data_IF_823999184041
#
_entry.id   IF_823999184041
#
_cell.length_a   1.000
_cell.length_b   1.000
_cell.length_c   1.000
_cell.angle_alpha   90.00
_cell.angle_beta   90.00
_cell.angle_gamma   90.00
#
_symmetry.space_group_name_H-M   'P 1'
#
loop_
_entity.id
_entity.type
_entity.pdbx_description
1 polymer ?
#
# COMPACT_ATOMS: atom_id res chain seq x y z
N UNK A 1 -13.12 -15.08 9.70
CA UNK A 1 -13.72 -15.42 8.36
C UNK A 1 -14.64 -14.17 8.09
N UNK A 2 -15.66 -13.34 9.33
CA UNK A 2 -16.42 -12.38 8.55
C UNK A 2 -15.62 -11.56 8.92
N UNK A 3 -14.50 -10.87 9.17
CA UNK A 3 -14.01 -9.50 9.10
C UNK A 3 -12.81 -9.59 7.55
N UNK A 4 -13.19 -10.63 7.20
CA UNK A 4 -12.92 -11.28 5.52
C UNK A 4 -13.52 -10.58 4.69
N UNK A 5 -14.61 -11.50 5.28
CA UNK A 5 -16.03 -11.18 3.94
C UNK A 5 -16.11 -9.38 4.27
N UNK A 6 -16.62 -9.01 5.23
CA UNK A 6 -16.71 -7.63 5.24
C UNK A 6 -15.94 -6.54 4.23
N UNK A 7 -14.95 -6.77 4.63
CA UNK A 7 -13.35 -6.59 3.98
C UNK A 7 -13.78 -6.30 2.29
N UNK A 8 -13.88 -8.02 1.90
CA UNK A 8 -14.14 -8.15 0.49
C UNK A 8 -15.76 -7.48 -0.18
N UNK A 9 -17.00 -7.02 0.88
CA UNK A 9 -18.26 -6.79 0.71
C UNK A 9 -17.56 -5.34 0.75
N UNK A 10 -16.66 -4.45 0.90
CA UNK A 10 -16.71 -3.00 0.81
C UNK A 10 -17.59 -2.24 2.01
N UNK A 11 -17.85 -2.71 2.99
CA UNK A 11 -18.62 -2.16 3.44
C UNK A 11 -20.30 -2.28 3.71
N UNK A 12 -20.23 -3.05 1.98
CA UNK A 12 -22.03 -3.13 1.30
C UNK A 12 -22.55 -4.75 2.38
N UNK A 13 -23.63 -4.42 2.88
CA UNK A 13 -24.03 -5.80 3.61
C UNK A 13 -24.56 -6.98 2.29
N UNK A 14 -25.09 -6.66 1.10
CA UNK A 14 -25.05 -7.17 0.46
C UNK A 14 -24.24 -7.98 -0.17
N UNK A 15 -23.26 -7.31 -0.64
CA UNK A 15 -21.79 -8.25 -1.29
C UNK A 15 -21.16 -8.91 -0.05
N UNK A 16 -21.01 -7.86 0.84
CA UNK A 16 -20.56 -9.24 2.10
C UNK A 16 -21.58 -10.27 2.40
N UNK A 17 -22.81 -10.49 2.07
CA UNK A 17 -23.63 -11.82 2.12
C UNK A 17 -23.35 -12.71 0.90
N UNK A 18 -23.36 -11.91 0.00
CA UNK A 18 -22.63 -12.97 -1.37
C UNK A 18 -21.26 -13.48 -1.33
N UNK A 19 -19.85 -12.57 -0.85
CA UNK A 19 -18.88 -12.94 -0.47
C UNK A 19 -18.96 -14.32 0.51
N UNK A 20 -19.98 -14.19 1.59
CA UNK A 20 -20.22 -15.34 2.41
C UNK A 20 -20.36 -16.38 1.77
N UNK A 21 -21.45 -16.30 0.89
CA UNK A 21 -22.31 -17.80 0.16
C UNK A 21 -20.96 -18.37 -0.58
N UNK A 22 -19.96 -17.52 -0.91
CA UNK A 22 -18.91 -18.20 -1.70
C UNK A 22 -17.98 -18.76 -1.20
N UNK A 23 -17.52 -18.13 0.54
CA UNK A 23 -17.13 -18.85 1.06
C UNK A 23 -17.67 -20.17 2.01
N UNK A 24 -18.75 -20.40 1.47
CA UNK A 24 -19.46 -21.73 1.77
C UNK A 24 -19.32 -22.42 1.22
N UNK A 25 -19.42 -22.28 -0.29
CA UNK A 25 -19.30 -23.58 -1.58
C UNK A 25 -17.93 -23.80 -1.18
N UNK A 26 -16.68 -23.15 -0.85
CA UNK A 26 -15.43 -23.56 -0.81
C UNK A 26 -15.34 -23.90 0.55
N UNK A 27 -15.75 -24.20 1.19
CA UNK A 27 -15.87 -24.68 3.05
C UNK A 27 -16.01 -26.26 2.74
N UNK A 28 -14.75 -27.27 3.29
CA UNK A 28 -14.63 -28.49 2.99
C UNK A 28 -14.96 -28.82 4.23
N UNK A 29 -16.48 -29.85 4.62
CA UNK A 29 -17.32 -30.28 5.76
C UNK A 29 -17.40 -29.28 6.34
N UNK A 30 -17.72 -28.08 5.90
CA UNK A 30 -18.69 -26.73 6.76
C UNK A 30 -17.27 -25.89 7.53
N UNK A 31 -16.19 -26.38 7.02
CA UNK A 31 -15.30 -25.75 7.87
C UNK A 31 -14.28 -24.54 6.54
N UNK A 32 -13.78 -23.42 6.60
CA UNK A 32 -12.87 -22.78 6.02
C UNK A 32 -11.91 -22.52 6.26
N UNK A 33 -10.36 -22.67 5.74
CA UNK A 33 -9.68 -22.10 7.37
C UNK A 33 -8.97 -20.62 6.73
N UNK A 34 -8.68 -19.99 7.42
CA UNK A 34 -8.50 -18.38 7.32
C UNK A 34 -7.36 -18.46 5.68
N UNK A 35 -6.31 -19.28 5.38
CA UNK A 35 -5.73 -19.05 4.26
C UNK A 35 -6.34 -19.66 3.11
N UNK A 36 -7.20 -19.99 3.31
CA UNK A 36 -8.31 -20.69 2.27
C UNK A 36 -9.24 -19.44 1.53
N UNK A 37 -9.72 -19.15 2.66
CA UNK A 37 -10.53 -17.89 2.61
C UNK A 37 -9.84 -16.77 1.91
N UNK A 38 -8.54 -16.46 2.88
CA UNK A 38 -7.64 -15.04 1.67
C UNK A 38 -7.39 -15.76 0.69
N UNK A 39 -7.06 -16.75 0.20
CA UNK A 39 -7.13 -17.21 -0.92
C UNK A 39 -7.86 -17.52 -2.26
N UNK A 40 -9.64 -17.44 -1.73
CA UNK A 40 -10.67 -18.00 -2.34
C UNK A 40 -10.94 -16.52 -2.76
N UNK A 41 -10.69 -15.17 -1.81
CA UNK A 41 -11.10 -13.69 -1.90
C UNK A 41 -10.11 -13.26 -2.79
N UNK A 42 -8.82 -13.45 -3.24
CA UNK A 42 -7.76 -12.99 -3.84
C UNK A 42 -7.25 -12.02 -2.83
N UNK A 43 -7.50 -12.16 -1.71
CA UNK A 43 -6.77 -11.25 -1.12
C UNK A 43 -4.72 -11.72 -0.72
N UNK A 44 -4.36 -10.83 -0.77
CA UNK A 44 -2.86 -10.84 -0.25
C UNK A 44 -2.57 -11.36 0.98
N UNK A 45 -1.53 -12.31 1.35
CA UNK A 45 -0.96 -13.36 2.91
C UNK A 45 -0.70 -11.83 3.58
N UNK A 46 -1.08 -11.78 4.83
CA UNK A 46 -0.15 -10.51 5.50
C UNK A 46 1.05 -10.78 5.72
N UNK A 47 1.79 -12.03 5.60
CA UNK A 47 3.14 -12.04 5.52
C UNK A 47 3.93 -11.70 4.36
N UNK A 48 3.49 -11.51 3.38
CA UNK A 48 3.93 -11.21 2.23
C UNK A 48 3.91 -9.59 1.96
N UNK A 49 2.90 -8.98 2.61
CA UNK A 49 2.67 -7.68 2.83
C UNK A 49 3.58 -6.91 3.86
N UNK A 50 3.83 -7.74 5.20
CA UNK A 50 4.61 -7.67 6.16
C UNK A 50 6.62 -7.60 5.51
N UNK A 51 7.05 -8.85 4.95
CA UNK A 51 8.35 -9.02 4.26
C UNK A 51 8.76 -7.90 3.15
N UNK A 52 7.20 -7.55 2.70
CA UNK A 52 7.70 -5.96 1.36
C UNK A 52 7.85 -5.04 2.14
N UNK A 53 7.08 -4.41 3.40
CA UNK A 53 7.23 -3.52 4.46
C UNK A 53 9.08 -3.36 4.66
N UNK A 54 9.50 -4.80 5.15
CA UNK A 54 10.30 -5.23 5.88
C UNK A 54 12.07 -4.79 4.53
N UNK A 55 11.57 -5.99 3.12
CA UNK A 55 12.43 -5.08 2.49
C UNK A 55 12.57 -4.00 2.00
N UNK A 56 12.11 -3.02 2.52
CA UNK A 56 11.93 -1.21 1.91
C UNK A 56 12.52 -0.85 3.52
N UNK A 57 12.41 -1.06 4.47
CA UNK A 57 13.40 -0.80 5.61
C UNK A 57 14.59 -1.39 5.61
N UNK A 58 15.39 -2.60 5.09
CA UNK A 58 16.61 -3.18 4.89
C UNK A 58 17.32 -2.70 3.43
N UNK A 59 16.59 -2.12 2.66
CA UNK A 59 16.95 -1.52 1.60
C UNK A 59 17.35 -2.51 0.68
N UNK A 60 16.66 -3.77 0.90
CA UNK A 60 17.20 -4.89 0.19
C UNK A 60 16.30 -5.23 -1.26
N UNK A 61 16.90 -5.02 -2.23
CA UNK A 61 15.78 -4.90 -3.67
C UNK A 61 15.33 -6.29 -4.39
N UNK A 62 16.89 -7.17 -3.81
CA UNK A 62 16.18 -8.51 -3.91
C UNK A 62 15.20 -9.37 -3.49
N UNK A 63 14.61 -8.94 -1.80
CA UNK A 63 14.02 -10.09 -1.38
C UNK A 63 12.58 -8.76 -1.88
N UNK A 64 12.58 -7.04 -2.00
CA UNK A 64 11.22 -7.00 -2.22
C UNK A 64 11.22 -7.86 -3.54
N UNK A 65 11.96 -7.42 -4.66
CA UNK A 65 11.22 -8.48 -5.84
C UNK A 65 11.35 -9.86 -5.39
N UNK A 66 11.66 -10.57 -4.52
CA UNK A 66 11.27 -11.90 -4.48
C UNK A 66 9.37 -11.57 -3.87
N UNK A 67 9.37 -10.90 -2.87
CA UNK A 67 7.79 -10.88 -2.96
C UNK A 67 6.73 -10.33 -4.25
N UNK A 68 7.33 -9.70 -4.68
CA UNK A 68 6.66 -9.45 -6.15
C UNK A 68 6.64 -10.83 -7.18
N UNK A 69 7.48 -11.61 -6.87
CA UNK A 69 7.98 -12.87 -7.53
C UNK A 69 7.11 -13.24 -6.83
N UNK A 70 6.43 -13.76 -6.01
CA UNK A 70 5.54 -14.90 -4.80
C UNK A 70 3.68 -14.76 -5.71
N UNK A 71 4.07 -13.38 -5.15
CA UNK A 71 2.64 -12.44 -5.53
C UNK A 71 2.10 -13.10 -6.92
N UNK A 72 2.79 -12.80 -8.73
CA UNK A 72 2.45 -12.89 -9.70
C UNK A 72 2.72 -14.67 -9.77
N UNK A 73 3.49 -15.22 -8.71
CA UNK A 73 3.35 -16.94 -9.65
C UNK A 73 2.43 -17.63 -8.42
N UNK A 74 2.14 -16.67 -7.09
CA UNK A 74 0.76 -17.23 -6.07
C UNK A 74 -0.26 -17.14 -7.04
N UNK A 75 -0.03 -16.42 -8.20
CA UNK A 75 -1.68 -16.04 -8.57
C UNK A 75 -2.51 -15.07 -8.09
N UNK A 76 -2.03 -14.15 -7.10
CA UNK A 76 -2.76 -13.24 -6.40
C UNK A 76 -2.58 -11.80 -7.30
N UNK A 77 -3.81 -11.23 -7.09
CA UNK A 77 -4.01 -10.22 -7.23
C UNK A 77 -3.29 -8.40 -7.59
N UNK A 78 -2.42 -7.97 -8.58
CA UNK A 78 -1.13 -7.33 -8.10
C UNK A 78 -1.64 -5.47 -7.81
N UNK A 79 -2.79 -5.66 -8.33
CA UNK A 79 -4.03 -4.53 -7.59
C UNK A 79 -4.21 -4.62 -6.31
N UNK A 80 -4.73 -5.62 -5.83
CA UNK A 80 -4.98 -5.90 -4.36
C UNK A 80 -3.69 -5.94 -3.46
N UNK A 81 -2.98 -6.72 -4.00
CA UNK A 81 -1.27 -6.09 -3.17
C UNK A 81 -1.04 -4.87 -3.05
N UNK A 82 -1.10 -3.89 -3.90
CA UNK A 82 -0.92 -2.69 -3.73
C UNK A 82 -1.68 -2.07 -2.89
N UNK A 83 -3.25 -2.20 -2.70
CA UNK A 83 -4.32 -1.55 -1.96
C UNK A 83 -3.99 -2.41 -0.50
N UNK A 84 -3.55 -3.39 0.02
CA UNK A 84 -3.26 -4.37 0.87
C UNK A 84 -1.29 -3.93 1.23
N UNK A 85 -1.15 -3.40 0.36
CA UNK A 85 0.04 -2.54 1.22
C UNK A 85 0.10 -0.73 1.44
N UNK A 86 -0.66 -0.33 0.83
CA UNK A 86 -1.16 1.37 0.92
C UNK A 86 -2.20 0.99 2.33
N UNK A 87 -2.76 -0.09 3.21
CA UNK A 87 -3.63 -0.36 4.54
C UNK A 87 -2.94 -0.35 4.74
N UNK A 88 -1.40 -1.47 4.77
CA UNK A 88 -0.60 -1.46 5.76
C UNK A 88 0.19 -0.04 5.98
N UNK A 89 1.04 0.25 4.96
CA UNK A 89 1.55 2.35 5.81
C UNK A 89 0.51 3.19 6.24
N UNK A 90 -0.89 3.14 5.89
CA UNK A 90 -2.01 4.03 6.73
C UNK A 90 -2.03 3.56 7.72
N UNK A 91 -2.05 1.58 8.21
CA UNK A 91 -1.63 1.66 9.62
C UNK A 91 -0.90 2.18 10.39
N UNK A 92 0.51 1.92 9.50
CA UNK A 92 1.98 2.94 10.24
C UNK A 92 2.00 4.00 10.93
N UNK A 93 1.44 4.58 9.72
CA UNK A 93 1.15 6.13 9.84
C UNK A 93 0.40 6.58 10.98
N UNK A 94 -0.82 5.72 11.60
CA UNK A 94 -1.63 5.82 12.18
C UNK A 94 -1.07 5.63 13.77
N UNK A 95 -0.28 4.53 13.64
CA UNK A 95 0.92 3.98 15.22
C UNK A 95 1.45 5.23 15.05
N UNK A 96 2.17 5.72 14.09
CA UNK A 96 3.11 6.77 14.30
C UNK A 96 2.73 8.01 14.95
N UNK A 97 1.16 8.48 14.83
CA UNK A 97 0.92 9.51 14.88
C UNK A 97 0.05 9.48 16.23
N UNK A 98 -0.50 8.24 16.44
CA UNK A 98 -1.65 8.22 18.01
C UNK A 98 -1.39 7.71 18.64
N UNK A 99 0.32 6.64 18.73
CA UNK A 99 0.51 5.81 19.65
C UNK A 99 -0.28 4.60 19.86
N UNK A 100 -0.44 4.08 21.48
CA UNK A 100 -0.89 3.53 21.47
C UNK A 100 -2.29 3.63 21.67
N UNK A 101 -2.88 4.72 21.44
CA UNK A 101 -4.65 5.11 21.49
C UNK A 101 -5.23 4.52 19.86
N UNK A 102 -4.05 4.59 19.20
CA UNK A 102 -4.22 4.32 17.85
C UNK A 102 -5.45 2.71 17.61
N UNK A 103 -4.71 2.01 18.33
CA UNK A 103 -5.57 0.46 18.37
C UNK A 103 -6.87 0.64 17.83
N UNK A 104 -7.89 1.23 18.33
CA UNK A 104 -9.13 1.57 17.45
C UNK A 104 -9.23 2.46 16.65
N UNK A 105 -8.84 2.34 15.92
CA UNK A 105 -8.89 3.34 14.11
C UNK A 105 -7.87 2.20 13.60
N UNK A 106 -7.06 0.96 13.78
CA UNK A 106 -6.13 0.29 12.78
C UNK A 106 -7.27 -0.15 11.82
N UNK A 107 -6.85 -0.72 10.62
CA UNK A 107 -7.18 -1.59 9.92
C UNK A 107 -7.97 -3.12 10.50
N UNK A 108 -9.39 -3.41 9.94
CA UNK A 108 -8.89 -4.77 10.39
C UNK A 108 -7.85 -6.07 9.99
N UNK A 109 -6.93 -5.89 9.03
CA UNK A 109 -5.57 -6.30 8.82
C UNK A 109 -4.41 -6.75 10.11
N UNK A 110 -4.74 -5.26 10.71
CA UNK A 110 -3.70 -4.65 11.79
C UNK A 110 -4.29 -5.11 13.33
N UNK A 111 -5.06 -5.58 13.43
CA UNK A 111 -5.80 -6.70 14.11
C UNK A 111 -5.42 -7.93 14.35
N UNK A 112 -5.26 -8.72 13.61
CA UNK A 112 -4.92 -10.22 12.96
C UNK A 112 -3.32 -9.92 13.14
N UNK A 113 -2.43 -9.38 13.06
CA UNK A 113 -0.90 -9.20 13.19
C UNK A 113 -0.67 -9.06 14.67
N UNK A 114 0.88 -9.50 14.91
CA UNK A 114 1.74 -9.03 15.56
C UNK A 114 1.61 -7.58 15.79
N UNK A 115 1.18 -6.85 16.72
CA UNK A 115 1.40 -5.78 16.98
C UNK A 115 2.60 -4.96 17.34
N UNK A 116 3.39 -5.92 17.56
CA UNK A 116 4.95 -5.56 17.93
C UNK A 116 5.78 -5.26 16.54
N UNK A 117 5.15 -6.11 15.65
CA UNK A 117 5.59 -6.19 13.82
C UNK A 117 5.27 -4.49 13.63
N UNK A 118 4.33 -4.62 13.77
CA UNK A 118 3.86 -2.88 13.44
C UNK A 118 4.34 -1.86 14.00
N UNK A 119 4.57 -1.69 15.33
CA UNK A 119 5.35 -0.92 16.13
C UNK A 119 6.62 -0.57 15.65
N UNK A 120 7.16 -2.07 15.45
CA UNK A 120 8.56 -2.20 14.98
C UNK A 120 8.93 -1.45 13.75
N UNK A 121 8.53 -1.91 12.83
CA UNK A 121 8.00 -1.18 11.25
C UNK A 121 7.54 0.53 11.13
N UNK A 122 6.99 0.53 11.91
CA UNK A 122 6.49 2.05 12.36
C UNK A 122 7.42 2.80 12.57
N UNK A 123 8.32 2.52 13.64
CA UNK A 123 9.63 3.39 13.99
C UNK A 123 10.55 3.10 13.52
N UNK A 124 10.82 2.11 12.60
CA UNK A 124 11.75 2.27 11.41
C UNK A 124 11.93 2.79 10.46
N UNK A 125 10.75 3.46 9.74
CA UNK A 125 10.27 4.54 8.87
C UNK A 125 10.17 5.76 9.72
N UNK A 126 9.32 5.71 10.10
CA UNK A 126 9.10 7.31 10.71
C UNK A 126 8.07 7.70 9.64
N UNK A 127 7.57 8.92 10.20
CA UNK A 127 6.42 9.71 9.67
C UNK A 127 6.75 10.24 8.08
N UNK A 128 7.61 10.75 7.58
CA UNK A 128 8.19 11.34 6.19
C UNK A 128 8.70 10.34 5.79
N UNK A 129 9.11 8.95 5.81
CA UNK A 129 9.29 7.44 4.87
C UNK A 129 7.90 7.29 4.78
N UNK A 130 6.91 7.09 5.63
CA UNK A 130 5.69 6.46 5.59
C UNK A 130 4.81 7.66 4.68
N UNK A 131 5.20 8.72 4.77
CA UNK A 131 4.40 9.49 3.78
C UNK A 131 4.86 9.71 2.64
N UNK A 132 5.93 9.79 2.17
CA UNK A 132 6.03 9.17 0.93
C UNK A 132 5.95 7.98 0.51
N UNK A 133 6.41 6.80 0.91
CA UNK A 133 5.53 5.50 0.70
C UNK A 133 4.03 5.64 0.16
N UNK A 134 3.16 6.40 1.36
CA UNK A 134 1.83 6.58 0.77
C UNK A 134 1.51 7.00 -0.49
N UNK A 135 2.37 8.00 -1.03
CA UNK A 135 1.98 8.45 -2.09
C UNK A 135 2.64 7.92 -3.07
N UNK A 136 3.63 7.19 -2.86
CA UNK A 136 4.06 6.10 -4.24
C UNK A 136 3.34 5.58 -4.22
N UNK A 137 2.74 4.25 -3.70
CA UNK A 137 1.68 3.73 -3.82
C UNK A 137 0.27 3.97 -4.35
N UNK A 138 -0.26 5.02 -3.71
CA UNK A 138 -1.39 5.71 -3.98
C UNK A 138 -1.54 5.84 -5.42
N UNK A 139 0.20 7.18 -5.97
CA UNK A 139 0.32 7.04 -7.01
C UNK A 139 0.03 6.15 -8.27
N UNK A 140 1.10 4.69 -7.58
CA UNK A 140 1.18 3.71 -8.30
C UNK A 140 -0.66 2.72 -8.35
N UNK A 141 -1.38 2.85 -7.26
CA UNK A 141 -2.95 2.41 -7.60
C UNK A 141 -3.50 3.14 -8.75
N UNK A 142 -3.69 4.24 -8.56
CA UNK A 142 -4.38 5.46 -9.38
C UNK A 142 -4.15 4.96 -11.02
N UNK A 143 -2.42 4.72 -11.40
CA UNK A 143 -1.94 3.94 -12.34
C UNK A 143 -2.28 3.11 -12.89
N UNK A 144 -2.61 1.54 -12.05
CA UNK A 144 -3.00 0.38 -12.51
C UNK A 144 -3.93 0.09 -13.29
N UNK A 145 -4.59 1.05 -14.02
CA UNK A 145 -5.82 0.91 -14.71
C UNK A 145 -4.64 1.81 -16.35
N UNK A 146 -4.30 0.51 -17.01
CA UNK A 146 -3.76 0.40 -18.12
C UNK A 146 -3.13 0.07 -19.28
N UNK A 147 -2.73 0.52 -20.16
CA UNK A 147 -2.20 -0.29 -21.20
C UNK A 147 -0.93 -1.09 -20.73
N UNK A 148 0.05 -0.80 -20.08
CA UNK A 148 1.36 -1.36 -18.66
C UNK A 148 0.79 -3.00 -18.18
N UNK A 149 1.66 -3.94 -18.04
CA UNK A 149 0.96 -4.94 -17.86
C UNK A 149 1.51 -4.88 -15.75
N UNK A 150 0.38 -5.33 -15.00
CA UNK A 150 0.32 -5.18 -13.68
C UNK A 150 1.58 -5.94 -12.90
N UNK A 151 2.00 -6.51 -13.64
CA UNK A 151 3.37 -7.28 -13.09
C UNK A 151 4.77 -6.30 -13.29
N UNK A 152 4.87 -5.28 -14.35
CA UNK A 152 5.87 -4.24 -15.05
C UNK A 152 5.27 -3.27 -13.58
N UNK A 153 4.15 -2.97 -13.06
CA UNK A 153 3.66 -1.60 -12.19
C UNK A 153 4.40 -2.30 -10.98
N UNK A 154 4.19 -3.36 -10.50
CA UNK A 154 4.65 -3.89 -9.23
C UNK A 154 6.40 -3.69 -9.32
N UNK A 155 6.99 -3.96 -10.35
CA UNK A 155 8.31 -3.78 -10.14
C UNK A 155 8.49 -2.27 -10.12
N UNK A 156 8.11 -1.75 -11.24
CA UNK A 156 8.13 -0.28 -11.13
C UNK A 156 7.91 0.39 -9.59
N UNK A 157 6.91 -0.08 -9.26
CA UNK A 157 6.47 0.59 -7.82
C UNK A 157 7.65 -0.01 -6.61
N UNK A 158 8.24 -1.11 -6.82
CA UNK A 158 9.49 -1.61 -5.53
C UNK A 158 11.00 -0.63 -6.60
N UNK A 159 11.16 -0.21 -7.87
CA UNK A 159 12.23 0.00 -7.71
C UNK A 159 11.73 1.95 -7.04
N UNK A 160 10.51 2.77 -7.17
CA UNK A 160 10.47 3.72 -6.91
C UNK A 160 10.50 3.63 -5.30
N UNK A 161 9.91 2.75 -4.37
CA UNK A 161 10.10 2.43 -2.89
C UNK A 161 11.67 2.22 -2.00
N UNK A 162 12.24 1.59 -3.05
CA UNK A 162 13.61 1.68 -2.70
C UNK A 162 15.04 2.68 -3.13
N UNK A 163 14.46 3.72 -4.21
CA UNK A 163 15.11 5.03 -4.63
C UNK A 163 14.75 5.64 -3.66
N UNK A 164 13.14 6.07 -3.28
CA UNK A 164 12.49 6.76 -1.82
C UNK A 164 13.34 6.53 -0.65
N UNK A 165 13.69 5.27 -0.61
CA UNK A 165 14.69 4.79 0.85
C UNK A 165 15.67 5.48 0.92
N UNK A 166 16.63 4.91 -0.07
CA UNK A 166 18.29 5.43 -0.63
C UNK A 166 18.20 7.06 -0.52
N UNK A 167 17.42 8.02 -1.20
CA UNK A 167 17.20 9.49 -0.80
C UNK A 167 16.89 10.01 0.41
N UNK A 168 16.71 8.96 1.50
CA UNK A 168 15.49 9.27 2.77
C UNK A 168 14.27 9.90 2.86
N UNK A 169 13.66 9.72 1.79
CA UNK A 169 11.93 10.05 0.87
C UNK A 169 12.31 11.34 1.51
N UNK A 170 13.44 12.18 0.73
CA UNK A 170 13.22 13.11 0.89
C UNK A 170 11.93 14.33 -0.06
N UNK A 171 10.84 14.56 1.07
CA UNK A 171 9.64 15.20 0.17
C UNK A 171 10.21 16.32 -0.81
N UNK A 172 9.97 16.25 -1.99
CA UNK A 172 10.22 17.16 -3.32
C UNK A 172 9.29 18.08 -2.43
N UNK A 173 9.96 18.92 -1.94
CA UNK A 173 9.37 20.58 -2.24
C UNK A 173 8.83 21.26 -2.89
N UNK A 174 7.30 21.80 -3.03
CA UNK A 174 6.99 22.10 -4.38
C UNK A 174 8.19 23.48 -4.92
N UNK A 175 8.36 23.12 -6.10
CA UNK A 175 9.45 24.03 -6.94
C UNK A 175 8.66 25.28 -7.01
N UNK A 176 9.53 26.86 -6.02
CA UNK A 176 8.94 27.62 -5.97
C UNK A 176 8.37 28.10 -7.31
N UNK A 177 6.90 28.68 -7.89
CA UNK A 177 6.59 29.28 -9.14
C UNK A 177 7.83 30.08 -9.16
N UNK A 178 7.95 29.73 -10.00
CA UNK A 178 9.04 31.23 -10.84
C UNK A 178 7.85 32.21 -10.92
N UNK A 179 8.07 33.50 -10.47
CA UNK A 179 7.41 34.37 -10.89
C UNK A 179 7.80 35.09 -11.91
N UNK A 180 7.02 35.22 -13.51
CA UNK A 180 7.59 35.81 -14.20
C UNK A 180 7.73 37.07 -13.53
N UNK A 181 8.68 38.06 -14.02
CA UNK A 181 8.45 39.00 -14.25
C UNK A 181 8.07 39.57 -15.46
N UNK A 182 7.51 40.82 -15.21
CA UNK A 182 6.84 41.53 -16.77
C UNK A 182 7.99 42.24 -17.74
N UNK A 183 8.03 42.08 -18.87
CA UNK A 183 8.94 42.76 -19.34
C UNK A 183 8.32 44.55 -19.03
N UNK A 184 9.94 45.47 -18.91
CA UNK A 184 9.31 46.73 -18.71
C UNK A 184 9.36 47.16 -20.52
N UNK A 185 8.42 47.85 -20.41
CA UNK A 185 8.25 49.11 -21.77
C UNK A 185 9.33 49.87 -21.71
N UNK A 186 9.80 49.61 -22.86
CA UNK A 186 10.31 50.50 -23.78
C UNK A 186 9.74 52.10 -23.61
N UNK A 187 9.95 53.09 -23.25
CA UNK A 187 9.46 54.82 -23.37
C UNK A 187 10.28 54.78 -24.96
N UNK A 188 9.61 55.31 -25.97
CA UNK A 188 10.50 55.91 -26.65
C UNK A 188 10.09 57.54 -26.65
N UNK A 189 10.91 58.30 -26.27
CA UNK A 189 10.60 59.28 -26.78
C UNK A 189 11.18 60.26 -27.97
N UNK A 190 10.70 60.57 -28.78
CA UNK A 190 10.51 61.13 -29.73
C UNK A 190 10.71 62.83 -29.80
N UNK A 191 11.80 63.24 -30.18
CA UNK A 191 11.92 64.77 -30.85
C UNK A 191 11.55 65.13 -32.20
#
# INVERSE_FOLDING_TARGET
MLKLAMRAGGGSMRDTLSVLDQLMVGSVEGVITHDAAVALLGFTPEALIGEAVDAVIDHNGEALYGVIQKVVVGGFDPRRFVEDLLARVRDLLVLTLAGDRAESVLSDTAEAEDMDDLHRQAKALGLGALTAMADIINTTLGAMTGAISPRMRLELLAARLLAGSESGFATAAPAPASSGMPPAAASSTST
#
